data_IF_763840418357
#
_entry.id   IF_763840418357
#
_cell.length_a   1.000
_cell.length_b   1.000
_cell.length_c   1.000
_cell.angle_alpha   90.00
_cell.angle_beta   90.00
_cell.angle_gamma   90.00
#
_symmetry.space_group_name_H-M   'P 1'
#
loop_
_entity.id
_entity.type
_entity.pdbx_description
1 polymer ?
#
# COMPACT_ATOMS: atom_id res chain seq x y z
N UNK A 1 3.79 -5.72 17.71
CA UNK A 1 4.95 -4.46 18.60
C UNK A 1 4.05 -3.54 18.37
N UNK A 2 3.90 -3.18 19.14
CA UNK A 2 3.39 -1.33 18.85
C UNK A 2 4.33 -0.78 19.38
N UNK A 3 4.99 0.30 18.53
CA UNK A 3 5.88 1.40 19.19
C UNK A 3 4.68 2.56 19.98
N UNK A 4 5.37 2.89 21.84
CA UNK A 4 4.57 3.47 22.42
C UNK A 4 4.80 5.54 21.70
N UNK A 5 5.98 5.15 20.80
CA UNK A 5 6.19 6.79 20.31
C UNK A 5 4.66 7.17 19.44
N UNK A 6 4.18 7.35 19.00
CA UNK A 6 2.79 6.72 17.56
C UNK A 6 1.67 7.60 18.36
N UNK A 7 1.20 7.62 19.87
CA UNK A 7 0.67 8.59 20.47
C UNK A 7 0.80 8.43 22.16
N UNK A 8 1.96 9.87 22.36
CA UNK A 8 2.23 10.06 23.83
C UNK A 8 1.23 10.46 24.38
N UNK A 9 -0.61 10.28 23.82
CA UNK A 9 -0.68 10.83 24.77
C UNK A 9 -2.26 9.61 25.35
N UNK A 10 -2.41 8.48 24.46
CA UNK A 10 -3.21 7.87 25.12
C UNK A 10 -2.53 6.75 26.38
N UNK A 11 -3.83 6.52 26.88
CA UNK A 11 -3.96 5.78 28.40
C UNK A 11 -2.97 3.78 27.94
N UNK A 12 -2.14 3.82 28.76
CA UNK A 12 -1.76 2.80 28.36
C UNK A 12 -2.72 1.41 27.25
N UNK A 13 -1.70 1.10 26.44
CA UNK A 13 -1.99 0.04 25.22
C UNK A 13 -3.60 0.76 24.68
N UNK A 14 -4.12 1.38 25.06
CA UNK A 14 -5.16 2.29 23.99
C UNK A 14 -5.16 3.49 23.23
N UNK A 15 -6.33 3.34 21.98
CA UNK A 15 -5.76 4.22 20.99
C UNK A 15 -6.76 5.61 21.60
N UNK A 16 -6.04 6.52 21.64
CA UNK A 16 -6.96 7.90 22.05
C UNK A 16 -7.65 8.25 20.87
N UNK A 17 -9.25 9.17 21.37
CA UNK A 17 -10.35 8.86 20.22
C UNK A 17 -9.91 9.99 18.79
N UNK A 18 -8.31 10.32 19.00
CA UNK A 18 -7.74 11.30 17.37
C UNK A 18 -6.83 10.51 17.14
N UNK A 19 -6.43 9.50 17.22
CA UNK A 19 -5.75 8.54 16.88
C UNK A 19 -5.03 8.87 15.38
N UNK A 20 -3.96 8.93 14.78
CA UNK A 20 -3.87 9.34 13.13
C UNK A 20 -3.88 7.81 12.98
N UNK A 21 -3.50 6.71 13.50
CA UNK A 21 -3.85 5.46 12.71
C UNK A 21 -4.90 4.99 12.76
N UNK A 22 -5.86 5.69 13.34
CA UNK A 22 -7.33 5.43 12.75
C UNK A 22 -7.73 5.89 11.66
N UNK A 23 -7.69 7.15 11.62
CA UNK A 23 -7.41 7.48 9.69
C UNK A 23 -7.21 6.68 8.48
N UNK A 24 -5.18 6.58 8.45
CA UNK A 24 -4.93 5.29 8.37
C UNK A 24 -5.32 3.69 7.71
N UNK A 25 -6.17 3.49 9.18
CA UNK A 25 -6.84 2.30 9.03
C UNK A 25 -8.26 2.45 8.37
N UNK A 26 -9.00 3.51 8.63
CA UNK A 26 -10.21 3.94 7.85
C UNK A 26 -9.59 4.18 6.22
N UNK A 27 -8.53 4.43 5.58
CA UNK A 27 -7.68 4.20 4.30
C UNK A 27 -7.85 3.13 3.99
N UNK A 28 -7.06 2.47 4.98
CA UNK A 28 -6.15 0.59 4.29
C UNK A 28 -8.18 0.06 3.98
N UNK A 29 -9.23 0.24 4.99
CA UNK A 29 -10.36 -0.99 4.99
C UNK A 29 -10.90 -0.13 4.08
N UNK A 30 -11.01 1.25 3.46
CA UNK A 30 -11.64 1.50 2.66
C UNK A 30 -11.84 0.66 1.24
N UNK A 31 -12.46 0.86 0.58
CA UNK A 31 -13.25 -0.16 -0.90
C UNK A 31 -11.38 -0.10 -2.10
N UNK A 32 -11.15 1.61 -2.20
CA UNK A 32 -9.72 2.08 -2.45
C UNK A 32 -8.71 1.64 -2.11
N UNK A 33 -8.50 1.42 -0.68
CA UNK A 33 -8.00 1.08 0.18
C UNK A 33 -7.37 -0.37 -0.13
N UNK A 34 -8.54 -1.20 -0.38
CA UNK A 34 -8.24 -2.63 -0.63
C UNK A 34 -8.16 -2.82 -1.90
N UNK A 35 -7.91 -2.20 -2.88
CA UNK A 35 -7.65 -2.38 -4.04
C UNK A 35 -6.14 -2.64 -4.48
N UNK A 36 -5.99 -1.16 -3.67
CA UNK A 36 -4.31 -0.65 -3.64
C UNK A 36 -3.78 -1.83 -3.26
N UNK A 37 -4.27 -2.61 -2.37
CA UNK A 37 -3.34 -3.66 -1.07
C UNK A 37 -3.56 -4.99 -2.65
N UNK A 38 -4.24 -5.35 -2.80
CA UNK A 38 -4.69 -6.43 -3.54
C UNK A 38 -3.55 -5.95 -4.73
N UNK A 39 -3.56 -5.08 -5.48
CA UNK A 39 -2.74 -4.61 -6.67
C UNK A 39 -1.41 -4.71 -6.13
N UNK A 40 -0.99 -4.19 -5.12
CA UNK A 40 0.45 -4.27 -4.43
C UNK A 40 0.61 -6.15 -4.24
N UNK A 41 -0.69 -6.98 -3.49
CA UNK A 41 0.22 -8.28 -3.72
C UNK A 41 0.26 -8.68 -4.53
N UNK A 42 -0.43 -8.54 -5.79
CA UNK A 42 -0.26 -9.42 -7.18
C UNK A 42 1.04 -8.68 -7.39
N UNK A 43 1.26 -7.58 -7.22
CA UNK A 43 2.84 -7.36 -7.88
C UNK A 43 3.83 -8.48 -7.19
N UNK A 44 3.82 -8.66 -5.88
CA UNK A 44 4.44 -8.91 -5.27
C UNK A 44 4.25 -10.32 -5.86
N UNK A 45 3.28 -11.35 -5.72
CA UNK A 45 3.36 -12.50 -6.03
C UNK A 45 4.45 -12.81 -7.37
N UNK A 46 3.53 -11.85 -8.28
CA UNK A 46 4.86 -12.30 -9.90
C UNK A 46 5.80 -11.47 -9.77
N UNK A 47 6.65 -10.84 -9.06
CA UNK A 47 7.83 -10.59 -8.40
C UNK A 47 8.34 -11.98 -8.23
N UNK A 48 7.81 -12.72 -7.60
CA UNK A 48 8.08 -13.92 -6.66
C UNK A 48 7.78 -14.73 -7.68
N UNK A 49 7.30 -15.13 -8.93
CA UNK A 49 7.74 -16.06 -9.71
C UNK A 49 6.54 -16.77 -9.80
N UNK A 50 5.01 -16.32 -9.10
CA UNK A 50 3.71 -16.97 -9.03
C UNK A 50 3.56 -16.45 -10.55
N UNK A 51 2.78 -17.61 -11.29
CA UNK A 51 1.95 -17.33 -12.81
C UNK A 51 0.36 -17.44 -12.42
N UNK A 52 -0.06 -16.23 -13.10
CA UNK A 52 -1.22 -16.64 -12.98
C UNK A 52 -2.07 -16.42 -14.37
N UNK A 53 -2.63 -16.69 -14.78
CA UNK A 53 -3.38 -15.96 -16.12
C UNK A 53 -4.45 -15.01 -16.02
N UNK A 54 -4.37 -14.34 -17.03
CA UNK A 54 -5.13 -12.96 -17.20
C UNK A 54 -6.86 -13.00 -16.74
N UNK A 55 -6.99 -14.47 -17.11
CA UNK A 55 -8.53 -14.77 -16.59
C UNK A 55 -8.67 -14.86 -15.21
N UNK A 56 -7.98 -15.05 -14.62
CA UNK A 56 -7.70 -15.21 -13.04
C UNK A 56 -7.46 -13.89 -12.20
N UNK A 57 -7.34 -12.90 -12.80
CA UNK A 57 -7.22 -11.47 -12.21
C UNK A 57 -8.06 -10.29 -12.30
N UNK A 58 -8.73 -9.44 -11.56
CA UNK A 58 -9.83 -8.78 -11.71
C UNK A 58 -9.11 -7.67 -12.01
N UNK A 59 -10.57 -7.30 -12.91
CA UNK A 59 -9.22 -6.25 -14.43
C UNK A 59 -8.88 -4.92 -13.55
N UNK A 60 -9.76 -4.49 -12.50
CA UNK A 60 -9.59 -3.04 -11.21
C UNK A 60 -8.23 -3.66 -10.79
N UNK A 61 -7.94 -4.61 -10.69
CA UNK A 61 -6.59 -5.03 -9.76
C UNK A 61 -5.44 -4.72 -10.54
N UNK A 62 -5.92 -5.46 -11.72
CA UNK A 62 -4.40 -5.76 -12.97
C UNK A 62 -4.11 -3.93 -13.52
N UNK A 63 -5.52 -2.86 -13.08
CA UNK A 63 -5.12 -2.02 -13.62
C UNK A 63 -4.53 -1.23 -12.61
N UNK A 64 -4.80 -1.22 -11.50
CA UNK A 64 -4.22 -0.66 -9.96
C UNK A 64 -2.31 -0.89 -10.31
N UNK A 65 -2.22 -2.48 -10.33
CA UNK A 65 -0.93 -2.67 -10.74
C UNK A 65 -0.25 -2.28 -11.93
N UNK A 66 -0.27 -1.89 -12.82
CA UNK A 66 0.37 -1.21 -13.95
C UNK A 66 0.40 0.25 -13.08
N UNK A 67 -0.79 0.93 -12.96
CA UNK A 67 -0.65 2.44 -12.06
C UNK A 67 0.96 2.42 -11.10
N UNK A 68 0.61 1.06 -10.44
CA UNK A 68 2.00 1.63 -9.13
C UNK A 68 3.05 1.04 -10.06
N UNK A 69 3.09 0.39 -11.01
CA UNK A 69 4.27 0.22 -11.65
C UNK A 69 4.96 1.42 -12.28
N UNK A 70 4.17 1.99 -13.29
CA UNK A 70 4.04 3.45 -14.01
C UNK A 70 4.79 4.26 -13.06
N UNK A 71 3.94 4.02 -11.80
CA UNK A 71 4.54 5.29 -10.84
C UNK A 71 5.74 5.30 -10.22
N UNK A 72 6.24 3.99 -9.62
CA UNK A 72 7.92 3.38 -9.48
C UNK A 72 8.85 4.07 -10.52
N UNK A 73 8.68 3.34 -11.64
CA UNK A 73 9.43 3.43 -13.21
C UNK A 73 9.68 5.03 -12.87
N UNK A 74 8.40 5.78 -12.48
CA UNK A 74 8.76 7.20 -12.59
C UNK A 74 9.39 7.92 -11.65
N UNK A 75 9.25 7.02 -10.61
CA UNK A 75 10.04 7.25 -8.94
C UNK A 75 11.58 6.98 -9.36
N UNK A 76 11.99 6.15 -9.82
CA UNK A 76 13.05 5.79 -9.98
C UNK A 76 13.69 6.39 -11.06
N UNK A 77 13.17 6.95 -11.95
CA UNK A 77 13.80 7.96 -13.13
C UNK A 77 13.97 9.46 -12.51
N UNK A 78 13.47 9.50 -11.51
CA UNK A 78 13.29 11.31 -10.95
C UNK A 78 14.63 10.93 -9.98
N UNK A 79 14.51 9.66 -9.36
CA UNK A 79 15.61 9.93 -8.29
C UNK A 79 17.29 9.73 -9.06
N UNK A 80 17.13 9.69 -10.63
CA UNK A 80 18.39 9.41 -10.71
C UNK A 80 18.65 10.79 -11.59
N UNK A 81 17.85 11.61 -11.36
CA UNK A 81 17.76 13.09 -12.26
C UNK A 81 18.31 13.79 -10.66
N UNK A 82 18.10 13.68 -9.21
CA UNK A 82 18.40 14.39 -8.35
C UNK A 82 19.97 14.17 -7.83
N UNK A 83 20.49 12.67 -8.02
CA UNK A 83 22.00 12.41 -7.78
C UNK A 83 22.90 12.66 -8.67
N UNK A 84 22.56 13.45 -10.24
CA UNK A 84 23.20 13.74 -11.22
C UNK A 84 23.67 15.16 -11.24
#
# INVERSE_FOLDING_TARGET
MCDPGLCPDAPEGSRCDHCPLDRLDAAQNSEVGQLLRRALDLRAALKLGVRLLLDEIAADEFQAMLIVEEEEQRADREAIRIDS
#
